data_IF_767786717308
#
_entry.id   IF_767786717308
#
_cell.length_a   1.000
_cell.length_b   1.000
_cell.length_c   1.000
_cell.angle_alpha   90.00
_cell.angle_beta   90.00
_cell.angle_gamma   90.00
#
_symmetry.space_group_name_H-M   'P 1'
#
loop_
_entity.id
_entity.type
_entity.pdbx_description
1 polymer ?
#
# COMPACT_ATOMS: atom_id res chain seq x y z
N UNK A 1 -12.75 -30.65 -2.03
CA UNK A 1 -11.14 -30.45 -1.54
C UNK A 1 -9.97 -29.93 -2.35
N UNK A 2 -9.49 -29.15 -2.40
CA UNK A 2 -8.95 -28.62 -3.19
C UNK A 2 -7.37 -28.21 -2.16
N UNK A 3 -6.28 -28.67 -2.43
CA UNK A 3 -5.10 -28.86 -1.88
C UNK A 3 -4.14 -27.27 -1.67
N UNK A 4 -3.93 -27.35 -0.06
CA UNK A 4 -3.05 -26.62 0.13
C UNK A 4 -1.71 -26.21 -0.25
N UNK A 5 -1.60 -25.57 -1.72
CA UNK A 5 0.01 -25.50 -1.86
C UNK A 5 0.89 -24.37 -0.67
N UNK A 6 1.77 -25.29 0.07
CA UNK A 6 2.73 -24.57 0.71
C UNK A 6 4.15 -24.02 0.11
N UNK A 7 3.96 -22.60 0.72
CA UNK A 7 4.81 -21.60 0.52
C UNK A 7 6.29 -21.64 0.87
N UNK A 8 7.18 -22.33 0.41
CA UNK A 8 8.50 -22.65 1.32
C UNK A 8 9.07 -21.27 1.04
N UNK A 9 9.70 -20.79 2.25
CA UNK A 9 10.36 -19.55 2.94
C UNK A 9 11.78 -19.81 2.10
N UNK A 10 12.79 -19.26 1.11
CA UNK A 10 13.96 -19.08 0.91
C UNK A 10 14.56 -18.18 1.89
N UNK A 11 15.35 -18.50 2.67
CA UNK A 11 16.59 -17.80 3.55
C UNK A 11 17.81 -17.31 3.09
N UNK A 12 17.79 -16.18 2.70
CA UNK A 12 18.97 -15.47 1.81
C UNK A 12 19.74 -14.94 3.21
N UNK A 13 20.42 -15.78 4.23
CA UNK A 13 21.86 -14.35 5.17
C UNK A 13 22.71 -13.82 4.71
N UNK A 14 22.75 -12.47 4.84
CA UNK A 14 23.57 -11.21 4.45
C UNK A 14 24.63 -11.50 5.80
N UNK A 15 25.97 -11.36 5.36
CA UNK A 15 26.73 -11.36 6.18
C UNK A 15 27.27 -9.87 5.99
N UNK A 16 27.86 -9.35 6.92
CA UNK A 16 27.80 -7.71 7.37
C UNK A 16 29.53 -8.02 8.04
N UNK A 17 30.43 -7.86 7.21
CA UNK A 17 31.62 -7.27 7.86
C UNK A 17 32.01 -6.13 8.22
N UNK A 18 32.10 -5.67 8.96
CA UNK A 18 32.30 -4.80 10.01
C UNK A 18 33.95 -3.95 9.83
N UNK A 19 34.21 -3.22 9.38
CA UNK A 19 35.80 -2.74 8.99
C UNK A 19 35.72 -1.28 9.38
N UNK A 20 36.42 -1.05 10.59
CA UNK A 20 36.94 0.40 11.31
C UNK A 20 37.72 1.80 10.35
N UNK A 21 36.76 3.03 10.35
CA UNK A 21 36.92 4.22 10.63
C UNK A 21 38.81 4.89 9.89
N UNK A 22 39.16 5.67 9.92
CA UNK A 22 38.73 7.09 10.05
C UNK A 22 38.25 8.30 9.05
N UNK A 23 38.56 9.50 9.70
CA UNK A 23 38.20 10.72 9.54
C UNK A 23 37.45 11.73 9.19
N UNK A 24 37.42 12.68 9.71
CA UNK A 24 36.01 13.93 9.63
C UNK A 24 36.32 14.79 8.33
N UNK A 25 35.37 14.76 7.69
CA UNK A 25 35.36 15.63 6.44
C UNK A 25 33.57 16.13 6.86
N UNK A 26 32.97 17.86 6.62
CA UNK A 26 32.09 18.21 6.54
C UNK A 26 31.59 18.06 5.25
N UNK A 27 30.13 17.08 5.64
CA UNK A 27 29.54 16.73 3.99
C UNK A 27 28.17 16.89 4.68
N UNK A 28 27.60 18.13 4.24
CA UNK A 28 26.11 18.41 4.02
C UNK A 28 25.35 17.59 4.25
N UNK A 29 23.93 17.56 5.17
CA UNK A 29 23.18 16.28 5.20
C UNK A 29 22.11 16.38 4.52
N UNK A 30 22.37 15.23 4.15
CA UNK A 30 21.14 14.65 2.97
C UNK A 30 19.67 15.10 3.51
N UNK A 31 18.98 16.14 2.67
CA UNK A 31 17.77 16.84 2.87
C UNK A 31 17.19 15.35 2.01
N UNK A 32 16.04 14.93 3.41
CA UNK A 32 14.73 14.76 3.25
C UNK A 32 14.65 13.19 1.95
N UNK A 33 14.85 11.96 2.20
CA UNK A 33 14.13 10.98 1.56
C UNK A 33 12.72 10.92 2.10
N UNK A 34 11.78 11.62 1.39
CA UNK A 34 10.46 11.05 1.76
C UNK A 34 10.20 9.40 1.21
N UNK A 35 10.67 8.82 2.43
CA UNK A 35 10.23 7.12 2.51
C UNK A 35 8.48 7.83 3.22
N UNK A 36 7.62 6.61 2.05
CA UNK A 36 6.24 7.00 2.64
C UNK A 36 6.23 5.91 3.72
N UNK A 37 5.61 6.53 5.23
CA UNK A 37 5.76 6.23 6.04
C UNK A 37 4.97 4.66 6.18
N UNK A 38 5.49 3.99 6.81
CA UNK A 38 5.20 2.11 7.01
C UNK A 38 3.48 2.00 7.38
N UNK A 39 2.97 3.25 7.99
CA UNK A 39 1.83 3.00 8.39
C UNK A 39 0.80 4.20 7.93
N UNK A 40 1.37 4.47 6.60
CA UNK A 40 0.45 5.80 5.44
C UNK A 40 -0.76 5.13 4.89
N UNK A 41 -0.67 3.49 4.69
CA UNK A 41 -2.09 3.10 4.28
C UNK A 41 -2.71 3.08 5.04
N UNK A 42 -2.97 2.57 6.30
CA UNK A 42 -3.29 2.67 7.66
C UNK A 42 -4.00 3.53 7.91
N UNK A 43 -3.29 4.79 7.63
CA UNK A 43 -3.88 6.47 8.17
C UNK A 43 -4.96 6.70 7.25
N UNK A 44 -4.30 6.63 5.91
CA UNK A 44 -5.02 7.06 4.70
C UNK A 44 -6.50 6.04 4.93
N UNK A 45 -6.24 4.82 4.97
CA UNK A 45 -7.69 4.13 5.82
C UNK A 45 -8.68 4.17 7.05
N UNK A 46 -7.80 5.04 8.09
CA UNK A 46 -8.76 5.89 9.08
C UNK A 46 -9.28 6.58 8.98
N UNK A 47 -8.51 7.71 7.77
CA UNK A 47 -9.17 8.91 7.59
C UNK A 47 -10.57 8.14 6.38
N UNK A 48 -10.82 7.71 5.78
CA UNK A 48 -11.50 7.46 5.19
C UNK A 48 -12.58 6.86 5.56
N UNK A 49 -12.52 6.35 6.79
CA UNK A 49 -13.39 5.51 7.95
C UNK A 49 -13.77 6.82 8.49
N UNK A 50 -13.13 7.72 8.92
CA UNK A 50 -13.28 8.82 9.21
C UNK A 50 -13.27 8.87 11.26
N UNK A 51 -12.62 7.89 11.18
CA UNK A 51 -11.22 7.47 12.46
C UNK A 51 -10.88 8.13 13.09
N UNK A 52 -10.14 8.57 12.37
CA UNK A 52 -8.89 10.12 12.63
C UNK A 52 -9.60 11.17 11.63
N UNK A 53 -9.23 12.51 11.70
CA UNK A 53 -9.81 13.31 10.97
C UNK A 53 -8.21 13.32 10.04
N UNK A 54 -8.13 14.54 8.96
CA UNK A 54 -6.93 14.70 7.91
C UNK A 54 -5.92 15.37 8.63
N UNK A 55 -6.27 16.82 9.41
CA UNK A 55 -5.31 17.04 10.87
C UNK A 55 -4.48 16.09 11.24
N UNK A 56 -5.10 15.23 12.14
CA UNK A 56 -4.74 14.24 12.75
C UNK A 56 -3.33 13.49 12.50
N UNK A 57 -3.89 12.95 11.29
CA UNK A 57 -3.38 12.43 10.22
C UNK A 57 -2.32 12.77 9.91
N UNK A 58 -2.21 14.46 9.31
CA UNK A 58 -0.77 15.11 9.18
C UNK A 58 0.14 15.25 10.27
N UNK A 59 -0.55 15.26 11.15
CA UNK A 59 0.42 15.46 12.79
C UNK A 59 1.13 14.20 13.27
N UNK A 60 0.71 13.21 12.96
CA UNK A 60 0.53 11.50 13.73
C UNK A 60 2.53 11.65 13.19
N UNK A 61 2.87 11.16 14.66
CA UNK A 61 4.44 10.28 14.57
C UNK A 61 4.00 9.65 14.34
N UNK A 62 5.20 8.36 13.82
CA UNK A 62 5.50 7.03 14.03
C UNK A 62 5.77 6.94 15.93
N UNK A 63 6.22 7.60 16.83
CA UNK A 63 6.46 7.51 18.24
C UNK A 63 5.22 7.61 19.33
N UNK A 64 4.01 8.25 18.71
CA UNK A 64 3.08 8.83 19.34
C UNK A 64 2.39 7.66 19.75
N UNK A 65 2.49 7.39 21.36
CA UNK A 65 2.14 6.44 22.06
C UNK A 65 0.55 6.46 22.06
N UNK A 66 -0.10 5.62 21.84
CA UNK A 66 -1.89 5.46 21.98
C UNK A 66 -2.30 5.63 23.27
N UNK A 67 -3.12 6.09 23.84
CA UNK A 67 -3.74 5.96 24.72
C UNK A 67 -4.89 4.54 25.11
N UNK A 68 -5.10 4.22 26.23
CA UNK A 68 -6.33 2.86 26.60
C UNK A 68 -8.10 3.61 25.83
N UNK A 69 -7.99 4.86 25.96
CA UNK A 69 -9.52 5.58 25.73
C UNK A 69 -9.02 5.58 24.18
N UNK A 70 -8.19 6.04 23.14
CA UNK A 70 -7.90 6.19 21.66
C UNK A 70 -8.30 5.18 21.44
N UNK A 71 -7.68 3.96 22.51
CA UNK A 71 -7.71 2.32 21.61
C UNK A 71 -9.04 1.90 21.68
N UNK A 72 -9.68 1.97 22.41
CA UNK A 72 -11.62 1.96 22.59
C UNK A 72 -12.05 2.94 22.01
N UNK A 73 -12.01 3.68 21.77
CA UNK A 73 -12.75 4.97 21.03
C UNK A 73 -12.47 4.25 19.44
N UNK A 74 -11.43 4.17 18.82
CA UNK A 74 -11.52 3.70 17.22
C UNK A 74 -11.41 2.68 17.23
N UNK A 75 -11.84 1.72 17.88
CA UNK A 75 -12.33 0.29 17.75
C UNK A 75 -13.80 0.59 18.16
N UNK A 76 -14.45 0.72 18.69
CA UNK A 76 -15.82 1.26 19.01
C UNK A 76 -16.57 2.15 17.48
N UNK A 77 -15.86 3.55 16.94
CA UNK A 77 -16.12 3.66 16.07
C UNK A 77 -15.93 2.89 14.66
N UNK A 78 -14.96 2.05 14.70
CA UNK A 78 -14.95 0.71 13.54
C UNK A 78 -16.19 0.27 13.61
N UNK A 79 -16.68 0.14 14.54
CA UNK A 79 -17.76 -1.21 14.84
C UNK A 79 -18.61 -0.19 14.48
N UNK A 80 -18.80 1.05 14.02
CA UNK A 80 -20.17 1.75 13.82
C UNK A 80 -20.48 2.48 15.33
N UNK A 81 -20.06 2.45 16.15
CA UNK A 81 -20.59 3.22 17.40
C UNK A 81 -21.53 2.98 18.00
N UNK A 82 -21.34 1.53 18.05
CA UNK A 82 -23.12 1.37 18.78
C UNK A 82 -23.18 1.78 20.42
N UNK A 83 -24.48 2.02 20.71
CA UNK A 83 -24.87 2.40 21.79
C UNK A 83 -24.27 1.20 23.00
N UNK A 84 -23.84 1.58 23.97
CA UNK A 84 -23.60 0.75 25.18
C UNK A 84 -24.92 0.53 25.90
N UNK A 85 -25.50 -0.79 26.35
CA UNK A 85 -26.68 -1.54 27.09
C UNK A 85 -26.48 0.23 28.22
N UNK A 86 -25.69 0.25 29.14
CA UNK A 86 -25.71 1.32 30.24
C UNK A 86 -24.36 1.93 30.37
N UNK A 87 -24.31 3.15 30.31
CA UNK A 87 -23.20 4.14 30.90
C UNK A 87 -22.72 3.40 32.13
N UNK A 88 -21.37 2.83 31.76
CA UNK A 88 -20.56 2.74 33.08
C UNK A 88 -20.12 3.68 34.25
N UNK A 89 -19.70 3.53 35.02
CA UNK A 89 -19.08 4.55 36.38
C UNK A 89 -17.51 4.38 36.60
N UNK A 90 -16.77 5.29 36.35
CA UNK A 90 -15.41 4.65 36.30
C UNK A 90 -14.99 6.09 37.49
N UNK A 91 -14.26 5.72 38.68
CA UNK A 91 -13.86 6.72 39.15
C UNK A 91 -13.00 8.45 38.19
N UNK A 92 -12.58 7.77 37.20
CA UNK A 92 -11.89 8.80 36.37
C UNK A 92 -12.35 9.03 35.03
N UNK A 93 -13.33 8.55 35.14
CA UNK A 93 -14.26 9.31 33.76
C UNK A 93 -15.47 9.86 34.25
N UNK A 94 -15.74 11.58 33.99
CA UNK A 94 -16.80 11.93 34.08
C UNK A 94 -17.70 11.87 33.15
N UNK A 95 -19.02 12.46 33.34
CA UNK A 95 -20.48 12.19 32.39
C UNK A 95 -20.14 12.57 31.13
N UNK A 96 -19.49 13.39 31.05
CA UNK A 96 -19.17 14.37 29.91
C UNK A 96 -17.64 14.34 29.25
N UNK A 97 -16.71 13.26 29.18
CA UNK A 97 -15.87 12.26 28.78
C UNK A 97 -16.31 11.91 27.44
N UNK A 98 -15.70 11.92 26.03
CA UNK A 98 -16.30 11.86 24.92
C UNK A 98 -16.46 10.46 25.17
N UNK A 99 -14.74 9.55 25.56
CA UNK A 99 -14.88 8.64 25.40
C UNK A 99 -15.29 7.36 26.00
N UNK A 100 -16.61 8.24 27.15
CA UNK A 100 -17.04 7.39 27.85
C UNK A 100 -18.28 6.73 27.56
N UNK A 101 -18.64 6.31 26.36
CA UNK A 101 -19.88 5.80 25.76
C UNK A 101 -19.09 4.44 24.81
N UNK A 102 -17.98 4.98 24.49
CA UNK A 102 -16.96 4.02 23.93
C UNK A 102 -15.97 2.83 25.14
N UNK A 103 -15.53 3.13 26.09
CA UNK A 103 -15.32 2.59 27.08
C UNK A 103 -16.62 2.08 28.37
N UNK A 104 -17.75 2.07 27.96
CA UNK A 104 -18.82 1.57 28.26
C UNK A 104 -19.39 0.30 27.28
N UNK A 105 -19.02 0.75 26.54
CA UNK A 105 -18.90 -0.41 25.01
C UNK A 105 -18.24 -1.00 24.75
N UNK A 106 -16.34 -1.13 25.57
CA UNK A 106 -15.65 -2.09 24.96
C UNK A 106 -16.04 -3.21 26.22
N UNK A 107 -16.20 -2.56 27.70
CA UNK A 107 -16.13 -2.99 29.06
C UNK A 107 -17.32 -4.27 28.80
N UNK A 108 -18.63 -3.86 28.58
CA UNK A 108 -19.74 -4.78 28.42
C UNK A 108 -19.79 -5.63 26.82
N UNK A 109 -18.47 -5.72 26.10
CA UNK A 109 -18.21 -6.77 25.35
C UNK A 109 -16.85 -7.63 25.83
N UNK A 110 -16.84 -6.83 26.69
CA UNK A 110 -15.40 -8.06 27.32
C UNK A 110 -14.05 -7.26 26.50
N UNK A 111 -13.86 -6.38 25.84
CA UNK A 111 -12.87 -6.11 24.68
C UNK A 111 -11.68 -5.10 25.88
N UNK A 112 -12.44 -4.66 27.19
CA UNK A 112 -11.67 -4.18 28.23
C UNK A 112 -12.08 -3.86 29.14
N UNK A 113 -11.77 -3.55 30.45
CA UNK A 113 -11.65 -3.73 31.45
C UNK A 113 -11.40 -2.42 32.56
N UNK A 114 -12.19 -2.29 33.25
CA UNK A 114 -11.88 -1.29 34.93
C UNK A 114 -10.78 -2.52 35.50
N UNK A 115 -10.13 -1.58 36.47
CA UNK A 115 -9.23 -1.70 37.19
C UNK A 115 -9.92 -2.35 38.47
N UNK A 116 -9.53 -3.38 39.51
CA UNK A 116 -10.56 -3.22 40.81
C UNK A 116 -10.40 -2.19 42.05
N UNK A 117 -9.96 -0.99 41.54
CA UNK A 117 -9.77 -0.20 42.16
C UNK A 117 -10.89 1.00 41.73
N UNK A 118 -11.64 0.63 40.67
CA UNK A 118 -13.05 1.48 40.16
C UNK A 118 -12.17 2.61 39.35
N UNK A 119 -11.30 2.23 38.54
CA UNK A 119 -10.58 3.24 37.95
C UNK A 119 -10.44 3.02 36.07
N UNK A 120 -10.60 3.25 35.19
CA UNK A 120 -10.83 2.92 33.89
C UNK A 120 -8.88 3.22 33.36
N UNK A 121 -8.03 4.27 34.01
CA UNK A 121 -6.92 4.74 33.49
C UNK A 121 -6.93 5.16 32.02
N UNK A 122 -7.93 5.89 31.14
CA UNK A 122 -8.20 6.04 29.50
C UNK A 122 -7.16 6.51 29.43
N UNK A 123 -6.28 7.60 29.94
CA UNK A 123 -4.86 8.75 29.40
C UNK A 123 -4.03 7.48 29.84
N UNK A 124 -3.80 7.03 30.66
CA UNK A 124 -2.62 5.47 29.82
C UNK A 124 -2.12 4.67 28.52
N UNK A 125 -1.02 4.95 28.66
CA UNK A 125 -0.47 3.80 27.47
C UNK A 125 -0.46 2.77 27.42
N UNK A 126 -1.17 2.35 26.17
CA UNK A 126 -2.02 0.79 26.51
C UNK A 126 -0.08 0.02 25.98
N UNK A 127 -0.05 -1.10 26.38
CA UNK A 127 0.89 -1.89 25.67
C UNK A 127 0.48 -3.07 24.36
N UNK A 128 1.36 -3.44 23.66
CA UNK A 128 0.95 -3.93 22.25
C UNK A 128 0.29 -5.42 22.31
N UNK A 129 1.13 -5.95 23.44
CA UNK A 129 -0.07 -7.22 23.88
C UNK A 129 -1.67 -6.65 24.31
N UNK A 130 -1.98 -5.75 24.92
CA UNK A 130 -3.03 -5.64 25.75
C UNK A 130 -4.28 -5.19 24.19
N UNK A 131 -3.51 -3.99 23.85
CA UNK A 131 -4.34 -4.10 21.95
C UNK A 131 -4.51 -4.87 21.17
N UNK A 132 -3.59 -5.85 21.14
CA UNK A 132 -3.43 -7.35 20.01
C UNK A 132 -5.14 -8.31 20.78
N UNK A 133 -4.89 -8.50 22.16
CA UNK A 133 -5.82 -8.99 23.10
C UNK A 133 -7.08 -8.81 22.44
N UNK A 134 -7.22 -7.14 22.74
CA UNK A 134 -8.69 -6.12 22.54
C UNK A 134 -9.00 -6.59 21.15
N UNK A 135 -8.07 -6.73 20.21
CA UNK A 135 -8.76 -6.97 18.54
C UNK A 135 -8.85 -8.65 18.58
N UNK A 136 -7.81 -9.17 19.00
CA UNK A 136 -8.30 -11.11 18.95
C UNK A 136 -9.84 -10.86 19.91
N UNK A 137 -10.40 -10.50 20.81
CA UNK A 137 -11.53 -10.69 21.36
C UNK A 137 -12.40 -9.98 20.68
N UNK A 138 -12.42 -9.22 20.04
CA UNK A 138 -12.84 -8.02 19.03
C UNK A 138 -13.42 -9.26 17.92
N UNK A 139 -12.79 -9.96 17.70
CA UNK A 139 -12.37 -11.00 16.22
C UNK A 139 -13.00 -11.91 16.92
N UNK A 140 -13.99 -12.00 18.01
CA UNK A 140 -14.43 -13.35 18.61
C UNK A 140 -13.54 -14.98 19.00
N UNK A 141 -12.32 -14.17 18.91
CA UNK A 141 -11.11 -14.58 19.87
C UNK A 141 -11.28 -16.16 18.69
N UNK A 142 -10.52 -16.12 17.82
CA UNK A 142 -10.17 -17.10 16.68
C UNK A 142 -9.00 -17.88 17.32
N UNK A 143 -9.13 -19.46 16.97
CA UNK A 143 -7.88 -20.08 17.40
C UNK A 143 -6.62 -19.72 16.59
N UNK A 144 -5.73 -19.85 17.09
CA UNK A 144 -4.34 -19.57 16.35
C UNK A 144 -3.96 -21.33 16.32
N UNK A 145 -3.54 -21.39 14.79
CA UNK A 145 -2.99 -22.94 14.53
C UNK A 145 -1.21 -22.96 14.70
N UNK A 146 -0.76 -23.92 15.47
CA UNK A 146 0.90 -24.04 15.22
C UNK A 146 1.44 -22.97 16.46
N UNK A 147 2.34 -23.19 16.56
CA UNK A 147 3.67 -22.59 17.21
C UNK A 147 3.99 -20.74 17.18
N UNK A 148 4.00 -20.06 18.08
CA UNK A 148 4.48 -18.77 17.46
C UNK A 148 6.15 -18.60 17.42
N UNK A 149 6.13 -17.81 16.54
CA UNK A 149 8.05 -18.02 16.51
C UNK A 149 8.67 -16.98 17.80
N UNK A 150 7.77 -15.72 18.18
CA UNK A 150 8.37 -15.22 19.11
C UNK A 150 9.00 -15.14 20.72
N UNK A 151 9.93 -15.38 20.63
CA UNK A 151 10.78 -15.71 21.77
C UNK A 151 10.57 -14.94 23.36
N UNK A 152 10.08 -13.78 23.18
CA UNK A 152 9.39 -12.89 23.88
C UNK A 152 8.44 -12.77 24.55
N UNK A 153 7.27 -13.86 24.26
CA UNK A 153 6.12 -14.02 24.85
C UNK A 153 5.97 -16.06 25.66
N UNK A 154 4.99 -15.98 26.28
CA UNK A 154 5.12 -17.28 27.08
C UNK A 154 3.94 -17.63 26.59
N UNK A 155 3.68 -19.32 26.64
CA UNK A 155 1.98 -19.59 26.31
C UNK A 155 0.99 -19.65 27.73
N UNK A 156 1.71 -19.38 28.94
CA UNK A 156 1.08 -18.87 29.99
C UNK A 156 0.55 -17.75 30.18
N UNK A 157 0.65 -16.65 29.32
CA UNK A 157 0.25 -15.11 29.35
C UNK A 157 -1.04 -15.16 28.56
N UNK A 158 -1.69 -14.37 29.28
CA UNK A 158 -3.35 -14.27 28.64
C UNK A 158 -3.20 -13.61 27.50
N UNK A 159 -2.79 -13.33 26.93
CA UNK A 159 -2.00 -12.77 25.72
C UNK A 159 -1.73 -13.39 24.08
N UNK A 160 -0.95 -14.79 24.85
CA UNK A 160 -0.37 -15.20 23.79
C UNK A 160 -1.16 -15.91 22.89
N UNK A 161 -2.44 -16.79 22.79
CA UNK A 161 -3.52 -16.97 21.74
C UNK A 161 -3.35 -15.72 20.89
N UNK A 162 -3.37 -14.51 21.09
CA UNK A 162 -4.01 -12.79 20.41
C UNK A 162 -2.73 -13.06 19.79
N UNK A 163 -1.63 -13.00 20.01
CA UNK A 163 -0.62 -12.78 19.24
C UNK A 163 -0.18 -13.74 18.22
N UNK A 164 -0.43 -14.87 18.58
CA UNK A 164 -0.34 -16.13 18.00
C UNK A 164 -1.10 -15.81 16.63
N UNK A 165 -2.65 -15.66 16.81
CA UNK A 165 -3.45 -14.71 15.69
C UNK A 165 -3.14 -14.21 15.04
N UNK A 166 -2.79 -12.80 15.80
CA UNK A 166 -2.21 -11.81 15.29
C UNK A 166 -1.25 -12.20 13.97
N UNK A 167 -0.39 -13.07 14.37
CA UNK A 167 0.79 -13.35 13.57
C UNK A 167 0.30 -13.70 12.05
N UNK A 168 -0.23 -14.80 12.47
CA UNK A 168 -1.26 -15.75 11.60
C UNK A 168 -2.44 -15.29 10.11
N UNK A 169 -3.06 -14.25 11.26
CA UNK A 169 -4.18 -13.09 10.42
C UNK A 169 -3.48 -12.13 9.69
N UNK A 170 -1.82 -12.05 9.71
CA UNK A 170 -1.37 -10.64 8.97
C UNK A 170 -1.36 -9.12 10.26
N UNK A 171 -2.31 -9.60 11.06
CA UNK A 171 -2.56 -8.21 11.90
C UNK A 171 -1.45 -7.76 12.55
N UNK A 172 -0.03 -8.65 12.63
CA UNK A 172 1.22 -8.37 13.28
C UNK A 172 2.28 -9.05 12.66
N UNK A 173 3.46 -8.17 12.40
CA UNK A 173 4.69 -9.63 12.12
C UNK A 173 5.61 -9.53 13.21
N UNK A 174 5.14 -8.77 14.24
CA UNK A 174 6.08 -8.76 15.27
C UNK A 174 7.12 -7.00 15.45
N UNK A 175 7.92 -7.16 16.40
CA UNK A 175 9.17 -6.03 15.73
C UNK A 175 10.39 -6.48 14.91
N UNK A 176 10.34 -7.72 15.04
CA UNK A 176 11.35 -8.83 14.37
C UNK A 176 10.94 -9.44 13.95
N UNK A 177 11.34 -10.89 13.36
CA UNK A 177 11.14 -12.14 13.19
C UNK A 177 10.63 -12.96 14.43
N UNK A 178 11.37 -12.76 15.67
CA UNK A 178 11.54 -13.58 16.70
C UNK A 178 11.23 -12.82 17.87
N UNK A 179 10.50 -11.53 17.96
CA UNK A 179 10.23 -10.76 18.99
C UNK A 179 8.75 -9.64 18.32
N UNK A 180 7.89 -9.91 19.58
CA UNK A 180 6.57 -9.00 19.54
C UNK A 180 6.56 -7.47 20.33
N UNK A 181 7.54 -7.83 21.33
CA UNK A 181 7.74 -6.60 21.96
C UNK A 181 6.67 -6.59 23.16
N UNK A 182 5.93 -7.42 23.83
CA UNK A 182 4.64 -7.56 24.34
C UNK A 182 4.13 -6.51 25.57
N UNK A 183 5.24 -5.98 26.28
CA UNK A 183 5.12 -4.79 27.12
C UNK A 183 5.92 -3.60 26.55
N UNK A 184 6.19 -3.48 25.48
CA UNK A 184 5.89 -1.96 24.87
C UNK A 184 4.77 -1.04 25.03
N UNK A 185 4.67 0.06 25.38
CA UNK A 185 3.72 0.91 24.78
C UNK A 185 3.98 0.74 23.37
N UNK A 186 2.36 0.62 22.78
CA UNK A 186 1.65 0.64 21.26
C UNK A 186 1.73 2.16 20.87
N UNK A 187 2.19 2.41 20.05
CA UNK A 187 2.07 3.62 19.09
C UNK A 187 0.52 3.77 18.62
N UNK A 188 -0.20 4.86 18.20
CA UNK A 188 -0.75 5.18 17.42
C UNK A 188 -0.99 4.61 15.84
N UNK A 189 0.29 4.66 15.05
CA UNK A 189 0.86 3.94 14.18
C UNK A 189 0.50 2.90 14.04
N UNK A 190 0.79 1.90 15.08
CA UNK A 190 1.10 0.76 15.46
C UNK A 190 -0.53 0.00 15.47
N UNK A 191 -1.49 0.83 16.28
CA UNK A 191 -2.50 0.57 16.39
C UNK A 191 -3.26 0.83 15.13
N UNK A 192 -3.54 1.75 14.18
CA UNK A 192 -4.19 1.94 13.39
C UNK A 192 -3.17 0.78 12.32
N UNK A 193 -2.71 0.58 12.08
CA UNK A 193 -1.93 -0.85 11.58
C UNK A 193 -2.96 -2.35 12.11
N UNK A 194 -2.75 -2.47 13.06
CA UNK A 194 -3.58 -3.35 14.24
C UNK A 194 -4.84 -3.31 13.20
N UNK A 195 -5.72 -2.37 13.66
CA UNK A 195 -7.10 -2.30 13.58
C UNK A 195 -7.36 -2.57 11.83
N UNK A 196 -6.88 -1.57 11.15
CA UNK A 196 -7.07 -2.05 9.73
C UNK A 196 -7.11 -3.50 9.17
N UNK A 197 -5.55 -4.18 10.01
CA UNK A 197 -5.19 -5.70 9.51
C UNK A 197 -6.78 -6.21 9.90
N UNK A 198 -6.96 -6.05 11.37
CA UNK A 198 -8.24 -7.16 12.56
C UNK A 198 -9.44 -6.53 11.31
N UNK A 199 -9.57 -5.10 11.12
CA UNK A 199 -11.20 -4.78 10.33
C UNK A 199 -11.43 -5.75 8.93
N UNK A 200 -10.18 -6.30 8.64
CA UNK A 200 -10.52 -6.77 7.15
C UNK A 200 -9.59 -8.42 7.41
N UNK A 201 -10.41 -9.01 8.39
CA UNK A 201 -9.65 -10.32 8.59
C UNK A 201 -9.49 -11.60 7.38
N UNK A 202 -7.96 -11.92 6.91
CA UNK A 202 -8.70 -12.39 5.49
C UNK A 202 -8.38 -11.77 4.52
N UNK A 203 -7.88 -10.24 4.55
CA UNK A 203 -8.38 -9.50 3.72
C UNK A 203 -7.25 -10.03 2.33
N UNK A 204 -8.00 -11.09 1.49
CA UNK A 204 -7.49 -11.37 -0.13
C UNK A 204 -7.23 -10.19 -0.72
N UNK A 205 -7.97 -9.36 -0.47
CA UNK A 205 -7.86 -8.04 -1.75
C UNK A 205 -6.58 -7.79 -1.94
N UNK A 206 -6.52 -8.10 -3.54
CA UNK A 206 -5.29 -8.24 -4.42
C UNK A 206 -4.63 -6.65 -4.05
N UNK A 207 -3.33 -6.67 -3.88
CA UNK A 207 -2.68 -5.42 -3.83
C UNK A 207 -1.82 -4.68 -5.12
N UNK A 208 -2.85 -3.51 -5.52
CA UNK A 208 -2.02 -3.19 -6.61
C UNK A 208 -1.48 -2.14 -6.77
N UNK A 209 -0.29 -2.36 -6.95
CA UNK A 209 0.75 -1.01 -6.72
C UNK A 209 0.47 -0.03 -8.38
N UNK A 210 -0.01 0.81 -7.89
CA UNK A 210 -0.04 2.42 -9.66
C UNK A 210 1.12 2.86 -9.62
N UNK A 211 1.88 3.09 -10.57
CA UNK A 211 2.58 3.91 -10.85
C UNK A 211 2.60 4.84 -11.92
N UNK A 212 2.09 6.38 -11.39
CA UNK A 212 2.07 7.73 -12.13
C UNK A 212 3.31 7.92 -12.94
N UNK A 213 3.50 7.42 -14.01
CA UNK A 213 4.71 7.76 -14.93
C UNK A 213 5.24 9.56 -15.23
N UNK A 214 6.60 9.23 -14.79
CA UNK A 214 7.36 10.61 -14.87
C UNK A 214 6.92 11.81 -13.30
N UNK A 215 7.58 12.24 -13.62
CA UNK A 215 7.39 13.45 -12.34
C UNK A 215 7.35 15.19 -12.64
N UNK A 216 7.55 16.08 -12.01
CA UNK A 216 7.47 17.25 -12.74
C UNK A 216 8.73 17.66 -13.14
N UNK A 217 10.34 17.02 -12.44
CA UNK A 217 11.71 17.54 -12.36
C UNK A 217 11.81 16.10 -13.23
N UNK A 218 12.74 15.70 -14.17
CA UNK A 218 13.70 14.56 -15.03
C UNK A 218 14.84 14.70 -14.51
N UNK A 219 15.40 13.16 -13.86
CA UNK A 219 16.53 13.13 -13.28
C UNK A 219 17.40 12.34 -14.53
N UNK A 220 18.53 13.00 -15.04
CA UNK A 220 19.50 12.84 -16.07
C UNK A 220 20.52 11.61 -15.57
N UNK A 221 20.25 11.69 -14.29
CA UNK A 221 21.69 10.41 -13.81
C UNK A 221 21.39 9.12 -14.23
N UNK A 222 22.00 8.68 -14.38
CA UNK A 222 21.99 7.20 -14.48
C UNK A 222 21.73 6.06 -13.77
N UNK A 223 20.90 4.95 -14.11
CA UNK A 223 20.37 3.82 -13.33
C UNK A 223 20.89 3.08 -14.07
N UNK A 224 21.32 1.50 -13.51
CA UNK A 224 21.25 0.17 -14.12
C UNK A 224 19.95 -0.49 -14.56
N UNK A 225 19.94 -0.36 -16.51
CA UNK A 225 19.04 -1.12 -16.55
C UNK A 225 18.13 -2.12 -16.21
N UNK A 226 18.71 -3.45 -15.57
CA UNK A 226 18.23 -4.39 -14.67
C UNK A 226 19.32 -4.58 -14.04
N UNK A 227 19.09 -6.00 -12.95
CA UNK A 227 20.04 -6.44 -11.78
C UNK A 227 20.88 -7.01 -12.38
N UNK A 228 22.29 -6.41 -12.12
CA UNK A 228 23.50 -7.10 -12.61
C UNK A 228 23.94 -6.05 -14.28
N UNK A 229 23.00 -5.51 -14.42
CA UNK A 229 23.38 -5.16 -15.95
C UNK A 229 24.64 -3.86 -15.85
N UNK A 230 25.27 -3.75 -17.09
CA UNK A 230 26.27 -2.90 -16.83
C UNK A 230 25.84 -1.28 -18.21
N UNK A 231 24.74 -2.01 -18.24
CA UNK A 231 23.66 -1.02 -19.17
C UNK A 231 22.86 -0.08 -18.02
N UNK A 232 23.13 1.24 -18.59
CA UNK A 232 22.58 2.07 -17.81
C UNK A 232 20.99 3.13 -18.70
N UNK A 233 20.18 3.80 -18.01
CA UNK A 233 19.26 4.20 -18.45
C UNK A 233 19.19 6.01 -17.09
N UNK A 234 18.38 6.82 -18.01
CA UNK A 234 18.21 8.18 -17.16
C UNK A 234 17.05 7.41 -16.24
N UNK A 235 17.15 8.21 -14.89
CA UNK A 235 16.59 7.79 -13.51
C UNK A 235 14.78 8.16 -14.15
N UNK A 236 14.82 9.18 -14.43
CA UNK A 236 13.57 9.53 -15.07
C UNK A 236 13.80 10.84 -16.37
N UNK A 237 12.94 10.23 -17.07
CA UNK A 237 12.57 11.26 -18.35
C UNK A 237 11.23 12.66 -17.71
N UNK A 238 11.43 13.64 -18.51
CA UNK A 238 10.66 14.41 -18.15
C UNK A 238 9.07 13.75 -18.74
N UNK A 239 8.79 13.05 -20.04
CA UNK A 239 7.77 12.94 -20.48
C UNK A 239 7.81 13.50 -21.43
N UNK A 240 6.44 13.64 -22.20
CA UNK A 240 5.43 13.97 -23.31
C UNK A 240 4.46 14.95 -22.59
N UNK A 241 4.03 15.87 -23.98
CA UNK A 241 2.70 16.60 -23.22
C UNK A 241 2.03 16.89 -24.96
N UNK A 242 1.00 17.51 -24.78
CA UNK A 242 -0.46 17.47 -25.23
C UNK A 242 -0.06 18.26 -26.55
N UNK A 243 -0.30 17.92 -28.13
CA UNK A 243 -0.13 19.00 -29.01
C UNK A 243 -1.03 19.94 -28.83
N UNK A 244 -1.95 19.43 -28.37
CA UNK A 244 -3.34 20.50 -28.26
C UNK A 244 -3.81 21.10 -27.07
N UNK A 245 -3.63 20.20 -26.35
CA UNK A 245 -4.18 19.95 -24.62
C UNK A 245 -3.08 21.49 -24.06
N UNK A 246 -1.52 21.16 -24.40
CA UNK A 246 -0.68 21.81 -23.49
C UNK A 246 -0.44 20.49 -22.14
N UNK A 247 -1.73 19.46 -21.82
CA UNK A 247 -1.07 18.67 -20.70
C UNK A 247 0.39 17.81 -20.81
N UNK A 248 0.81 18.45 -19.87
CA UNK A 248 2.42 17.55 -19.33
C UNK A 248 1.36 16.16 -18.69
N UNK A 249 2.52 14.92 -19.58
CA UNK A 249 1.91 13.41 -19.39
C UNK A 249 2.33 13.20 -17.88
N UNK A 250 3.47 13.53 -16.76
CA UNK A 250 3.53 13.70 -15.43
C UNK A 250 2.15 13.79 -14.78
N UNK A 251 1.09 14.93 -15.45
CA UNK A 251 -0.29 15.74 -14.95
C UNK A 251 -1.28 14.34 -15.48
N UNK A 252 -1.43 14.62 -16.38
CA UNK A 252 -2.41 13.74 -16.88
C UNK A 252 -2.04 12.05 -16.38
N UNK A 253 -0.84 11.35 -16.07
CA UNK A 253 -1.39 9.85 -15.69
C UNK A 253 -1.14 10.26 -14.06
N UNK A 254 -0.82 11.10 -13.56
CA UNK A 254 -1.07 11.64 -12.47
C UNK A 254 -2.68 11.66 -11.93
N UNK A 255 -3.59 12.41 -12.59
CA UNK A 255 -4.80 12.25 -12.37
C UNK A 255 -5.67 10.85 -12.94
N UNK A 256 -5.34 10.56 -13.65
CA UNK A 256 -5.96 8.60 -13.90
C UNK A 256 -5.47 8.00 -12.82
N UNK A 257 -4.48 7.76 -12.41
CA UNK A 257 -4.03 7.31 -10.91
C UNK A 257 -4.67 7.56 -10.01
N UNK A 258 -4.66 8.61 -9.62
CA UNK A 258 -5.86 8.91 -8.65
C UNK A 258 -6.74 8.76 -8.53
N UNK A 259 -7.53 9.39 -9.80
CA UNK A 259 -8.98 8.33 -10.08
C UNK A 259 -8.90 6.76 -10.15
N UNK A 260 -8.08 6.01 -10.23
CA UNK A 260 -7.90 4.54 -10.39
C UNK A 260 -8.13 4.01 -9.30
N UNK A 261 -7.30 4.75 -8.57
CA UNK A 261 -7.00 4.39 -7.19
C UNK A 261 -8.82 3.99 -6.35
N UNK A 262 -9.00 5.52 -5.91
CA UNK A 262 -10.58 5.66 -5.58
C UNK A 262 -11.49 4.41 -6.06
N UNK A 263 -11.50 4.20 -7.96
CA UNK A 263 -12.16 3.13 -8.42
C UNK A 263 -12.12 1.18 -7.60
N UNK A 264 -10.17 1.19 -7.80
CA UNK A 264 -9.87 -0.13 -7.29
C UNK A 264 -10.43 -0.18 -5.85
N UNK A 265 -10.43 1.09 -4.97
CA UNK A 265 -10.40 0.91 -3.66
C UNK A 265 -12.21 0.56 -3.25
N UNK A 266 -12.63 1.24 -4.15
CA UNK A 266 -14.51 0.86 -4.09
C UNK A 266 -14.65 -0.28 -4.52
N UNK A 267 -14.22 -1.15 -5.53
CA UNK A 267 -13.96 -2.57 -5.88
C UNK A 267 -13.58 -3.57 -4.80
N UNK A 268 -12.86 -3.02 -3.45
CA UNK A 268 -12.38 -3.92 -2.58
C UNK A 268 -11.01 -4.30 -2.84
N UNK A 269 -10.02 -3.68 -3.74
CA UNK A 269 -8.73 -3.65 -4.15
C UNK A 269 -7.96 -2.76 -2.88
N UNK A 270 -7.02 -3.50 -2.19
CA UNK A 270 -5.81 -2.49 -1.53
C UNK A 270 -5.03 -1.87 -2.88
N UNK A 271 -4.73 -0.84 -2.59
CA UNK A 271 -4.06 0.19 -3.82
C UNK A 271 -2.49 1.01 -2.78
N UNK A 272 -1.71 1.25 -3.38
CA UNK A 272 -0.57 1.73 -3.24
C UNK A 272 -0.17 2.49 -4.16
N UNK A 273 0.24 3.89 -4.28
CA UNK A 273 0.65 4.83 -5.24
C UNK A 273 1.77 5.21 -5.03
N UNK A 274 3.24 5.00 -6.10
CA UNK A 274 4.12 5.26 -6.22
C UNK A 274 4.66 7.11 -5.81
N UNK A 275 3.60 7.85 -6.35
CA UNK A 275 3.58 9.25 -5.85
C UNK A 275 2.10 9.52 -5.76
N UNK A 276 1.46 10.34 -5.23
CA UNK A 276 0.17 10.87 -5.21
C UNK A 276 0.49 12.68 -5.76
N UNK A 277 1.58 13.02 -5.55
CA UNK A 277 1.86 14.50 -5.86
C UNK A 277 3.19 14.67 -7.01
N UNK A 278 3.56 15.52 -7.40
CA UNK A 278 4.27 15.93 -8.64
C UNK A 278 6.10 16.30 -8.24
N UNK A 279 5.84 16.59 -7.01
CA UNK A 279 7.46 17.13 -6.74
C UNK A 279 7.83 16.22 -6.19
N UNK A 280 7.83 15.15 -6.13
CA UNK A 280 9.27 13.98 -5.61
C UNK A 280 10.28 13.60 -7.11
N UNK A 281 11.08 12.79 -6.51
CA UNK A 281 12.41 12.63 -6.79
C UNK A 281 13.03 10.98 -6.64
N UNK A 282 11.70 10.38 -7.67
CA UNK A 282 11.30 8.78 -7.86
C UNK A 282 12.51 8.16 -9.02
N UNK A 283 13.44 7.63 -8.86
CA UNK A 283 13.78 6.61 -10.02
C UNK A 283 13.06 5.68 -10.50
N UNK A 284 13.42 5.38 -11.19
CA UNK A 284 12.35 3.84 -12.29
C UNK A 284 12.46 2.60 -11.53
N UNK A 285 14.07 2.48 -10.22
CA UNK A 285 14.34 1.47 -9.67
C UNK A 285 13.68 1.68 -8.44
N UNK A 286 13.12 2.99 -7.97
CA UNK A 286 12.56 3.21 -6.51
C UNK A 286 11.37 2.93 -6.91
N UNK A 287 10.30 3.48 -7.95
CA UNK A 287 8.93 3.02 -8.09
C UNK A 287 8.66 1.56 -8.07
N UNK A 288 10.16 0.76 -8.99
CA UNK A 288 9.90 -0.92 -9.07
C UNK A 288 10.24 -1.08 -7.28
N UNK A 289 10.72 -0.55 -6.30
CA UNK A 289 11.20 -1.68 -5.32
C UNK A 289 9.93 -0.96 -4.49
N UNK A 290 8.95 0.09 -4.50
CA UNK A 290 7.86 0.22 -3.72
C UNK A 290 6.65 -0.78 -3.76
N UNK A 291 6.50 -1.51 -5.20
CA UNK A 291 5.94 -2.56 -5.36
C UNK A 291 6.60 -4.10 -4.81
N UNK A 292 7.76 -3.99 -4.98
CA UNK A 292 8.42 -4.79 -4.80
C UNK A 292 8.50 -5.45 -3.02
N UNK A 293 8.72 -4.70 -2.55
CA UNK A 293 8.77 -4.65 -0.50
C UNK A 293 7.07 -4.46 -0.60
N UNK A 294 6.26 -4.26 -0.76
CA UNK A 294 4.91 -4.36 -0.87
C UNK A 294 4.43 -5.53 -0.98
N UNK A 295 5.17 -6.71 -1.85
CA UNK A 295 4.90 -7.83 -2.26
C UNK A 295 3.80 -7.40 -2.84
N UNK A 296 3.67 -6.61 -3.95
CA UNK A 296 2.16 -6.54 -4.65
C UNK A 296 2.22 -7.53 -5.28
N UNK A 297 0.28 -7.88 -5.79
CA UNK A 297 0.11 -9.21 -6.61
C UNK A 297 0.04 -7.92 -8.21
N UNK A 298 0.14 -7.43 -8.51
CA UNK A 298 0.39 -6.30 -9.22
C UNK A 298 1.01 -5.33 -9.52
N UNK A 299 1.93 -4.47 -10.18
CA UNK A 299 2.40 -3.28 -10.79
C UNK A 299 2.07 -2.95 -12.08
N UNK A 300 0.98 -1.79 -11.81
CA UNK A 300 0.41 -1.04 -12.97
C UNK A 300 1.24 0.08 -13.67
N UNK A 301 1.75 0.58 -14.24
CA UNK A 301 3.13 1.83 -14.83
C UNK A 301 1.60 2.39 -15.61
N UNK A 302 0.67 4.01 -15.78
CA UNK A 302 0.35 4.82 -16.16
C UNK A 302 1.51 5.49 -16.97
N UNK A 303 1.22 5.63 -18.01
CA UNK A 303 1.97 6.34 -19.05
C UNK A 303 1.20 7.06 -20.17
N UNK A 304 1.40 7.48 -20.92
CA UNK A 304 0.78 8.34 -22.52
C UNK A 304 1.83 8.31 -23.55
N UNK A 305 1.92 7.80 -24.34
CA UNK A 305 2.97 7.97 -25.54
C UNK A 305 3.11 9.25 -26.26
N UNK A 306 4.56 9.42 -26.58
CA UNK A 306 4.56 10.56 -27.99
C UNK A 306 5.59 10.37 -29.43
N UNK A 307 5.19 10.59 -30.41
CA UNK A 307 5.46 10.24 -31.52
C UNK A 307 5.67 11.75 -32.09
N UNK A 308 7.11 11.08 -33.06
CA UNK A 308 7.44 12.60 -33.94
C UNK A 308 6.44 12.56 -35.59
N UNK A 309 5.60 11.21 -35.37
CA UNK A 309 4.64 11.03 -36.46
C UNK A 309 2.74 11.44 -35.34
N UNK A 310 2.71 12.96 -36.09
CA UNK A 310 1.38 12.95 -35.02
C UNK A 310 0.21 12.45 -35.34
N UNK A 311 0.33 11.77 -36.61
CA UNK A 311 -1.02 10.27 -37.08
C UNK A 311 -1.41 9.17 -36.48
N UNK A 312 -0.04 8.88 -35.68
CA UNK A 312 -0.24 7.83 -35.03
C UNK A 312 -1.11 7.86 -33.91
N UNK A 313 -1.81 7.11 -33.59
CA UNK A 313 -2.92 7.23 -32.52
C UNK A 313 -3.35 5.64 -32.29
N UNK A 314 -3.49 5.43 -30.68
CA UNK A 314 -4.18 4.02 -30.01
C UNK A 314 -3.37 3.73 -28.78
N UNK A 315 -3.81 2.74 -28.48
CA UNK A 315 -3.45 2.68 -26.83
C UNK A 315 -2.40 0.89 -26.92
N UNK A 316 -1.85 1.27 -26.24
CA UNK A 316 -0.80 -0.15 -25.80
C UNK A 316 -0.20 -0.51 -24.68
N UNK A 317 -0.42 -1.77 -24.45
CA UNK A 317 0.84 -1.60 -23.28
C UNK A 317 2.17 -2.57 -23.79
N UNK A 318 2.88 -2.16 -22.88
CA UNK A 318 4.87 -2.46 -22.83
C UNK A 318 4.65 -4.08 -21.68
N UNK A 319 5.50 -4.95 -22.32
CA UNK A 319 5.81 -6.03 -21.42
C UNK A 319 7.21 -6.10 -21.52
N UNK A 320 7.54 -7.21 -20.83
CA UNK A 320 9.07 -7.61 -20.47
C UNK A 320 9.47 -8.29 -22.09
N UNK A 321 10.30 -8.91 -22.65
CA UNK A 321 10.02 -10.61 -23.63
C UNK A 321 10.25 -11.80 -22.52
N UNK A 322 9.90 -12.61 -23.36
CA UNK A 322 9.96 -14.02 -22.83
C UNK A 322 11.13 -14.60 -22.41
N UNK A 323 12.12 -14.08 -22.60
CA UNK A 323 13.50 -14.23 -22.48
C UNK A 323 14.16 -13.42 -21.67
N UNK A 324 13.62 -12.19 -21.13
CA UNK A 324 14.73 -11.23 -20.31
C UNK A 324 15.61 -11.95 -19.52
N UNK A 325 16.65 -11.25 -19.85
CA UNK A 325 17.65 -11.60 -18.63
C UNK A 325 17.35 -11.45 -17.42
N UNK A 326 16.57 -10.52 -16.61
CA UNK A 326 15.77 -10.07 -15.45
C UNK A 326 15.16 -10.84 -14.40
N UNK A 327 13.54 -11.41 -15.24
CA UNK A 327 12.76 -11.78 -14.39
C UNK A 327 11.86 -12.45 -15.40
N UNK A 328 12.40 -13.21 -16.38
CA UNK A 328 11.49 -14.14 -17.57
C UNK A 328 10.70 -14.80 -16.11
N UNK A 329 10.86 -14.92 -15.67
CA UNK A 329 9.64 -16.00 -14.44
C UNK A 329 8.03 -15.10 -14.50
N UNK A 330 8.42 -13.92 -14.62
CA UNK A 330 7.24 -13.15 -14.39
C UNK A 330 6.56 -12.61 -15.80
N UNK A 331 7.43 -13.32 -16.85
CA UNK A 331 6.71 -13.12 -18.45
C UNK A 331 5.29 -13.42 -18.44
N UNK A 332 4.69 -14.55 -17.96
CA UNK A 332 3.14 -15.15 -18.29
C UNK A 332 2.55 -14.34 -17.50
N UNK A 333 2.55 -14.00 -16.22
CA UNK A 333 1.89 -13.21 -15.47
C UNK A 333 1.59 -12.14 -16.25
N UNK A 334 2.68 -10.97 -16.38
CA UNK A 334 2.66 -9.88 -17.01
C UNK A 334 2.25 -9.37 -18.30
N UNK A 335 2.20 -10.55 -18.88
CA UNK A 335 1.69 -10.62 -20.66
C UNK A 335 0.31 -10.61 -19.95
N UNK A 336 -0.38 -11.87 -19.29
CA UNK A 336 -1.69 -11.89 -18.81
C UNK A 336 -2.05 -10.51 -18.54
N UNK A 337 -1.63 -10.13 -17.88
CA UNK A 337 -2.24 -8.47 -17.28
C UNK A 337 -1.85 -7.15 -18.02
N UNK A 338 -0.91 -7.74 -19.11
CA UNK A 338 -0.88 -6.51 -20.51
C UNK A 338 -2.32 -6.64 -21.25
N UNK A 339 -2.74 -7.93 -21.51
CA UNK A 339 -3.74 -8.25 -22.38
C UNK A 339 -5.20 -7.70 -21.86
N UNK A 340 -5.19 -8.28 -20.55
CA UNK A 340 -6.27 -7.71 -19.96
C UNK A 340 -6.60 -6.21 -19.67
N UNK A 341 -5.53 -5.75 -18.93
CA UNK A 341 -5.99 -3.99 -18.94
C UNK A 341 -6.01 -3.48 -19.97
N UNK A 342 -5.05 -3.61 -21.40
CA UNK A 342 -5.30 -2.74 -22.61
C UNK A 342 -6.51 -3.29 -22.99
N UNK A 343 -6.90 -4.49 -23.14
CA UNK A 343 -8.38 -5.03 -23.98
C UNK A 343 -9.44 -4.62 -22.78
N UNK A 344 -9.38 -4.35 -21.75
CA UNK A 344 -10.32 -3.75 -20.99
C UNK A 344 -10.60 -2.32 -20.98
N UNK A 345 -9.06 -1.21 -21.13
CA UNK A 345 -8.78 0.12 -21.81
C UNK A 345 -9.55 0.44 -22.93
N UNK A 346 -9.34 -0.54 -24.19
CA UNK A 346 -10.08 -0.09 -25.43
C UNK A 346 -11.37 -0.50 -25.39
N UNK A 347 -11.87 -1.12 -24.48
CA UNK A 347 -13.21 -1.88 -24.75
C UNK A 347 -14.10 -0.84 -24.00
N UNK A 348 -13.99 0.00 -23.18
CA UNK A 348 -14.34 1.08 -22.50
C UNK A 348 -14.41 2.56 -23.28
N UNK A 349 -13.16 3.05 -23.91
CA UNK A 349 -12.81 4.00 -24.32
C UNK A 349 -13.32 4.05 -25.53
N UNK A 350 -13.36 3.14 -26.35
CA UNK A 350 -13.52 2.55 -27.90
C UNK A 350 -11.84 3.25 -28.53
N UNK A 351 -10.72 3.42 -28.24
CA UNK A 351 -9.40 3.87 -28.45
C UNK A 351 -8.63 2.54 -29.50
N UNK A 352 -8.34 2.34 -30.19
CA UNK A 352 -7.38 1.49 -31.17
C UNK A 352 -6.59 0.81 -30.09
N UNK A 353 -6.66 -0.63 -30.09
CA UNK A 353 -5.49 -1.60 -29.81
C UNK A 353 -4.79 -1.58 -30.55
N UNK A 354 -3.24 -1.20 -30.09
CA UNK A 354 -1.90 -1.71 -30.36
C UNK A 354 -1.59 -2.49 -29.99
N UNK A 355 -0.37 -3.51 -30.82
CA UNK A 355 0.25 -4.85 -30.61
C UNK A 355 0.42 -4.54 -29.20
N UNK A 356 0.89 -4.98 -28.43
CA UNK A 356 1.74 -5.54 -26.85
C UNK A 356 2.99 -5.30 -27.55
N UNK A 357 3.88 -4.53 -26.47
CA UNK A 357 5.28 -3.77 -27.47
C UNK A 357 6.16 -4.93 -26.00
N UNK A 358 6.91 -6.38 -26.53
CA UNK A 358 7.74 -6.92 -25.45
C UNK A 358 9.39 -6.55 -25.78
N UNK A 359 9.85 -5.80 -24.58
CA UNK A 359 11.15 -5.27 -24.50
C UNK A 359 11.71 -5.64 -23.35
N UNK A 360 12.66 -5.19 -23.35
CA UNK A 360 14.26 -5.51 -22.34
C UNK A 360 14.87 -3.99 -21.79
N UNK A 361 14.01 -3.39 -22.48
CA UNK A 361 14.81 -1.55 -22.29
C UNK A 361 13.80 -1.26 -21.06
N UNK A 362 12.77 -1.23 -20.46
CA UNK A 362 12.20 -0.34 -19.14
C UNK A 362 12.75 -1.47 -17.73
N UNK A 363 13.30 0.06 -17.57
CA UNK A 363 13.93 -0.35 -15.86
C UNK A 363 13.05 -0.62 -15.25
N UNK A 364 12.33 0.14 -15.11
CA UNK A 364 10.91 -0.10 -13.61
C UNK A 364 10.48 -1.41 -14.29
N UNK A 365 10.35 -1.86 -15.51
CA UNK A 365 9.95 -3.52 -15.35
C UNK A 365 11.01 -4.77 -15.37
N UNK A 366 12.40 -4.34 -15.66
CA UNK A 366 13.55 -5.34 -15.31
C UNK A 366 13.64 -5.64 -13.76
N UNK A 367 13.72 -4.31 -13.01
CA UNK A 367 13.96 -3.96 -11.64
C UNK A 367 12.63 -4.35 -10.78
N UNK A 368 11.51 -5.23 -11.47
CA UNK A 368 9.91 -5.68 -10.90
C UNK A 368 10.17 -7.08 -10.27
N UNK A 369 9.40 -7.46 -9.25
CA UNK A 369 10.17 -8.71 -8.74
C UNK A 369 8.45 -9.48 -8.81
N UNK A 370 7.32 -8.49 -9.28
CA UNK A 370 5.74 -8.90 -9.02
C UNK A 370 5.46 -8.64 -10.71
N UNK A 371 4.47 -9.31 -10.63
CA UNK A 371 3.47 -9.27 -12.28
C UNK A 371 3.27 -7.64 -12.93
N UNK A 372 4.15 -7.22 -14.00
CA UNK A 372 4.16 -5.22 -14.29
C UNK A 372 3.62 -5.66 -15.53
N UNK A 373 3.08 -4.38 -15.70
CA UNK A 373 2.88 -3.57 -17.18
C UNK A 373 3.24 -2.15 -17.07
N UNK A 374 3.06 -1.65 -18.30
CA UNK A 374 3.12 -0.36 -18.55
C UNK A 374 1.89 -0.03 -19.75
N UNK A 375 1.05 0.74 -19.03
CA UNK A 375 -0.32 1.32 -20.33
C UNK A 375 -0.14 2.47 -20.63
N UNK A 376 0.67 2.10 -22.07
CA UNK A 376 0.38 3.82 -22.95
C UNK A 376 -1.17 3.71 -23.40
N UNK A 377 -1.98 4.71 -22.68
CA UNK A 377 -2.97 5.56 -22.80
C UNK A 377 -3.87 6.09 -24.03
N UNK A 378 -2.65 6.62 -24.93
CA UNK A 378 -2.76 7.06 -26.06
C UNK A 378 -1.75 7.81 -26.83
N UNK A 379 -1.41 8.59 -27.74
CA UNK A 379 -0.46 9.42 -28.23
C UNK A 379 -0.97 10.85 -27.97
N UNK A 380 -0.54 11.84 -26.65
CA UNK A 380 -0.20 13.13 -26.55
C UNK A 380 0.04 13.81 -27.96
N UNK A 381 1.21 12.87 -28.20
CA UNK A 381 1.49 14.09 -29.85
C UNK A 381 0.47 13.77 -31.48
N UNK A 382 -0.67 13.14 -30.76
CA UNK A 382 -1.74 13.16 -31.71
C UNK A 382 -3.31 13.93 -31.28
N UNK A 383 -3.64 15.35 -31.73
CA UNK A 383 -3.84 16.44 -31.25
C UNK A 383 -5.46 15.86 -30.91
N UNK A 384 -6.19 14.75 -31.90
CA UNK A 384 -7.45 14.17 -31.35
C UNK A 384 -7.44 13.26 -30.08
N UNK A 385 -6.48 12.25 -29.98
CA UNK A 385 -6.24 11.63 -28.55
C UNK A 385 -5.82 12.63 -27.63
N UNK A 386 -5.23 13.49 -27.43
CA UNK A 386 -4.59 14.20 -26.67
C UNK A 386 -5.85 15.45 -25.97
N UNK A 387 -6.76 16.04 -27.16
CA UNK A 387 -8.23 16.27 -26.21
C UNK A 387 -8.68 15.63 -25.77
N UNK A 388 -8.99 13.91 -26.25
CA UNK A 388 -9.78 12.58 -25.56
C UNK A 388 -9.22 13.15 -24.17
N UNK A 389 -8.10 12.53 -24.42
CA UNK A 389 -7.57 12.35 -22.90
C UNK A 389 -7.10 13.41 -21.30
N UNK A 390 -7.58 14.51 -21.92
CA UNK A 390 -7.61 15.65 -21.06
C UNK A 390 -9.15 15.81 -21.00
N UNK A 391 -10.04 15.09 -21.82
CA UNK A 391 -11.74 15.34 -21.56
C UNK A 391 -12.12 14.45 -20.02
N UNK A 392 -13.12 15.21 -19.16
CA UNK A 392 -13.24 14.20 -17.79
C UNK A 392 -14.26 12.91 -17.92
N UNK A 393 -14.78 12.96 -19.11
CA UNK A 393 -16.21 12.68 -19.50
C UNK A 393 -15.52 11.27 -19.95
N UNK A 394 -14.03 11.16 -20.71
CA UNK A 394 -13.31 10.19 -21.34
C UNK A 394 -12.31 9.94 -20.26
N UNK A 395 -12.17 10.65 -19.38
CA UNK A 395 -10.76 9.91 -18.38
C UNK A 395 -11.61 9.05 -17.33
N UNK A 396 -13.15 9.32 -16.97
CA UNK A 396 -13.76 7.86 -16.10
C UNK A 396 -14.08 6.70 -17.27
N UNK A 397 -14.18 6.72 -18.62
CA UNK A 397 -13.86 5.29 -19.25
C UNK A 397 -13.06 4.86 -19.55
N UNK A 398 -11.63 5.97 -19.37
CA UNK A 398 -10.47 5.40 -18.87
C UNK A 398 -10.01 4.31 -17.92
N UNK A 399 -10.54 4.92 -16.67
CA UNK A 399 -10.34 4.74 -15.37
C UNK A 399 -11.01 3.28 -15.12
N UNK A 400 -12.69 3.02 -15.68
CA UNK A 400 -13.48 2.10 -15.80
C UNK A 400 -12.77 1.16 -16.68
N UNK A 401 -12.27 1.43 -17.70
CA UNK A 401 -11.84 0.13 -18.73
C UNK A 401 -10.49 -0.44 -18.08
N UNK A 402 -9.53 0.32 -17.40
CA UNK A 402 -8.54 -0.07 -16.62
C UNK A 402 -8.75 -1.03 -15.26
N UNK A 403 -9.70 -0.47 -14.68
CA UNK A 403 -10.07 -1.45 -13.63
C UNK A 403 -11.24 -2.76 -13.64
N UNK A 404 -12.06 -2.43 -15.35
CA UNK A 404 -12.22 -3.55 -15.82
C UNK A 404 -11.39 -4.71 -15.90
N UNK A 405 -10.41 -4.39 -16.85
CA UNK A 405 -9.26 -4.81 -17.17
C UNK A 405 -8.31 -5.85 -15.73
N UNK A 406 -8.37 -5.35 -14.72
CA UNK A 406 -7.92 -5.58 -13.44
C UNK A 406 -8.70 -6.78 -12.92
N UNK A 407 -10.44 -6.81 -12.68
CA UNK A 407 -10.88 -7.51 -12.82
C UNK A 407 -10.96 -9.04 -13.11
N UNK A 408 -10.92 -8.97 -14.51
CA UNK A 408 -10.46 -9.75 -15.68
C UNK A 408 -9.22 -10.70 -15.65
N UNK A 409 -7.93 -10.18 -15.45
CA UNK A 409 -6.74 -10.70 -15.01
C UNK A 409 -7.12 -11.33 -13.43
N UNK A 410 -7.73 -10.71 -12.22
CA UNK A 410 -7.82 -11.27 -11.21
C UNK A 410 -8.57 -12.48 -11.41
N UNK A 411 -9.65 -12.48 -11.76
CA UNK A 411 -10.66 -13.64 -12.39
C UNK A 411 -10.24 -14.79 -12.70
N UNK A 412 -8.82 -14.94 -13.64
CA UNK A 412 -8.19 -15.90 -14.01
C UNK A 412 -6.95 -16.45 -13.45
N UNK A 413 -6.34 -15.41 -12.50
CA UNK A 413 -5.44 -15.70 -12.15
C UNK A 413 -5.56 -15.98 -10.05
#
# INVERSE_FOLDING_TARGET
>A
MRPLLRRIFSLLTALVCLTSMPGAGNAATPSDRSTIPWYADSVQWAVSRRLIDADAAARLTPDRLCTRAEAVDLLWRCSGAPAPASLLEFRDLRPEDPCREAVSWAVENGLAAGFASGYFCPDVSWKRADVLYMLWRWADSPEAEGECPFTDISRERYYYDAVCWGLQAGVTAGVSEERFSPNRACTLAELLCFLHAASTPGDTRRLVVIDPGHQLHADGEKEPLGPGSNQTKAKTSGGTYGAASGLHEYQLNLTISLALRDELERRGYSVILTRDNHAVTLSNIDRARIANEAQADVMLRIHANGSTNPSIHGAKAVNMTRSSPYNPELYADSRALSEAVLSGFCAATGAKQLPIWDTDTMTGINWSTVPVTILEMGYMSNAAEDLQMADPAYQKKMVQGIADGLDAYFDNH
#
